data_IF_155856981598
#
_entry.id   IF_155856981598
#
_cell.length_a   1.000
_cell.length_b   1.000
_cell.length_c   1.000
_cell.angle_alpha   90.00
_cell.angle_beta   90.00
_cell.angle_gamma   90.00
#
_symmetry.space_group_name_H-M   'P 1'
#
loop_
_entity.id
_entity.type
_entity.pdbx_description
1 polymer ?
#
# COMPACT_ATOMS: atom_id res chain seq x y z
N UNK A 1 26.15 5.41 20.88
CA UNK A 1 25.19 6.71 20.91
C UNK A 1 24.17 6.02 19.68
N UNK A 2 22.89 5.14 20.45
CA UNK A 2 22.18 4.91 19.97
C UNK A 2 21.14 4.76 18.54
N UNK A 3 21.33 4.74 17.16
CA UNK A 3 20.40 5.24 16.00
C UNK A 3 19.27 4.24 16.36
N UNK A 4 18.50 4.40 17.28
CA UNK A 4 16.89 4.22 17.25
C UNK A 4 16.70 5.10 16.25
N UNK A 5 16.11 4.08 14.94
CA UNK A 5 14.90 4.96 14.38
C UNK A 5 13.94 4.41 14.29
N UNK A 6 13.04 3.21 14.72
CA UNK A 6 12.35 2.87 14.00
C UNK A 6 10.99 3.53 13.77
N UNK A 7 10.64 4.81 13.51
CA UNK A 7 9.52 5.67 13.21
C UNK A 7 8.95 5.26 12.15
N UNK A 8 9.01 4.94 11.02
CA UNK A 8 8.44 4.46 9.69
C UNK A 8 7.29 3.55 9.27
N UNK A 9 7.50 2.40 10.08
CA UNK A 9 7.04 1.40 10.37
C UNK A 9 6.47 1.57 11.77
N UNK A 10 6.45 2.17 12.40
CA UNK A 10 5.61 2.54 14.25
C UNK A 10 4.78 3.81 13.59
N UNK A 11 5.30 4.24 12.68
CA UNK A 11 3.94 5.42 11.94
C UNK A 11 2.96 4.50 11.40
N UNK A 12 3.13 3.59 10.45
CA UNK A 12 1.92 2.65 9.67
C UNK A 12 1.47 2.22 10.76
N UNK A 13 2.04 1.13 11.65
CA UNK A 13 0.90 0.70 12.82
C UNK A 13 0.08 1.82 13.78
N UNK A 14 0.18 2.73 14.00
CA UNK A 14 -0.08 4.15 15.02
C UNK A 14 -1.25 4.40 13.82
N UNK A 15 -0.55 5.00 12.37
CA UNK A 15 -2.07 5.64 12.08
C UNK A 15 -3.41 4.13 11.45
N UNK A 16 -2.55 3.77 11.77
CA UNK A 16 -3.76 2.30 11.55
C UNK A 16 -4.66 1.95 12.28
N UNK A 17 -4.45 2.78 14.02
CA UNK A 17 -5.42 2.08 15.02
C UNK A 17 -6.09 3.03 14.66
N UNK A 18 -7.60 1.71 15.59
CA UNK A 18 -8.51 2.64 15.57
C UNK A 18 -8.91 3.30 16.94
N UNK A 19 -8.47 3.51 17.95
CA UNK A 19 -7.91 3.80 19.70
C UNK A 19 -7.79 5.88 19.15
N UNK A 20 -8.45 6.70 19.15
CA UNK A 20 -8.35 8.33 18.75
C UNK A 20 -7.12 8.40 19.86
N UNK A 21 -5.82 8.49 19.38
CA UNK A 21 -4.65 8.79 19.79
C UNK A 21 -3.72 9.18 18.82
N UNK A 22 -2.37 9.54 18.69
CA UNK A 22 -1.82 11.05 18.92
C UNK A 22 -1.71 11.69 17.29
N UNK A 23 -1.63 12.89 17.58
CA UNK A 23 -0.91 13.50 15.93
C UNK A 23 0.22 13.05 15.60
N UNK A 24 0.84 12.65 14.31
CA UNK A 24 1.93 12.43 14.07
C UNK A 24 3.27 13.09 14.58
N UNK A 25 2.67 14.52 15.34
CA UNK A 25 4.01 15.25 16.24
C UNK A 25 4.42 14.16 17.69
N UNK A 26 3.18 13.52 18.27
CA UNK A 26 3.40 13.09 19.12
C UNK A 26 3.93 11.24 18.89
N UNK A 27 3.85 11.32 17.58
CA UNK A 27 4.53 9.65 17.76
C UNK A 27 6.32 9.77 17.43
N UNK A 28 6.70 10.98 17.40
CA UNK A 28 8.28 11.23 16.88
C UNK A 28 8.82 11.76 18.49
N UNK A 29 9.45 10.92 19.15
CA UNK A 29 10.30 11.50 20.42
C UNK A 29 11.14 12.66 19.58
N UNK A 30 11.30 13.84 19.86
CA UNK A 30 12.62 14.61 19.63
C UNK A 30 13.29 14.60 18.98
N UNK A 31 13.29 14.51 17.84
CA UNK A 31 14.05 14.79 16.54
C UNK A 31 13.72 15.96 15.47
N UNK A 32 14.53 16.34 14.61
CA UNK A 32 14.94 17.26 13.69
C UNK A 32 13.39 16.91 12.56
N UNK A 33 12.27 15.61 12.27
CA UNK A 33 11.55 15.46 12.00
C UNK A 33 10.39 16.16 12.58
N UNK A 34 10.74 16.79 13.74
CA UNK A 34 9.23 17.59 14.45
C UNK A 34 9.62 18.57 13.97
N UNK A 35 11.20 19.28 13.23
CA UNK A 35 11.48 20.52 13.27
C UNK A 35 10.80 20.73 11.61
N UNK A 36 10.85 19.93 10.85
CA UNK A 36 9.88 19.77 9.27
C UNK A 36 8.78 19.88 9.20
N UNK A 37 7.93 19.53 10.26
CA UNK A 37 6.54 19.16 10.54
C UNK A 37 5.84 20.42 11.04
N UNK A 38 6.79 20.91 12.00
CA UNK A 38 6.32 22.36 12.53
C UNK A 38 6.58 23.51 11.20
N UNK A 39 7.57 23.34 10.36
CA UNK A 39 7.82 24.22 9.53
C UNK A 39 6.27 24.16 8.58
N UNK A 40 6.03 22.67 8.26
CA UNK A 40 5.23 22.10 7.11
C UNK A 40 3.89 22.88 7.57
N UNK A 41 3.27 22.73 9.42
CA UNK A 41 1.93 23.00 9.51
C UNK A 41 2.12 24.62 9.45
N UNK A 42 2.98 25.23 9.40
CA UNK A 42 2.77 26.82 9.11
C UNK A 42 2.96 27.18 7.61
N UNK A 43 3.06 26.33 6.81
CA UNK A 43 3.41 26.63 5.21
C UNK A 43 1.87 25.81 5.13
N UNK A 44 1.27 24.84 5.73
CA UNK A 44 -0.15 24.33 5.20
C UNK A 44 -1.01 25.25 5.67
N UNK A 45 -1.03 26.31 6.89
CA UNK A 45 -1.97 27.15 7.55
C UNK A 45 -1.89 28.25 6.42
N UNK A 46 -0.83 28.98 5.83
CA UNK A 46 -0.46 30.09 5.04
C UNK A 46 -1.59 29.81 3.58
N UNK A 47 -1.23 28.38 3.07
CA UNK A 47 -1.75 27.62 2.33
C UNK A 47 -3.32 27.90 1.99
N UNK A 48 -3.93 27.56 3.26
CA UNK A 48 -5.13 27.66 3.47
C UNK A 48 -5.89 29.00 3.89
N UNK A 49 -5.14 29.72 3.47
CA UNK A 49 -5.48 31.39 3.34
C UNK A 49 -4.90 31.91 2.33
N UNK A 50 -4.76 31.60 1.35
CA UNK A 50 -4.21 31.58 -0.49
C UNK A 50 -5.09 31.70 -1.55
N UNK A 51 -5.45 32.40 -1.90
CA UNK A 51 -6.67 32.39 -3.19
C UNK A 51 -7.65 33.47 -2.39
N UNK A 52 -9.06 32.91 -3.97
CA UNK A 52 -10.20 33.87 -3.71
C UNK A 52 -10.60 33.76 -2.29
N UNK A 53 -11.68 34.50 -2.19
CA UNK A 53 -12.30 34.32 -0.54
C UNK A 53 -13.47 33.82 -1.00
N UNK A 54 -14.07 34.02 -1.90
CA UNK A 54 -14.83 32.45 -2.12
C UNK A 54 -14.35 30.92 -2.28
N UNK A 55 -13.44 30.56 -2.63
CA UNK A 55 -12.79 29.21 -2.62
C UNK A 55 -12.25 28.80 -0.96
N UNK A 56 -11.17 30.13 -0.54
CA UNK A 56 -10.26 29.42 0.38
C UNK A 56 -11.27 28.93 1.90
N UNK A 57 -13.07 29.17 2.06
CA UNK A 57 -13.45 28.93 3.33
C UNK A 57 -13.50 26.93 3.14
N UNK A 58 -13.92 26.69 1.84
CA UNK A 58 -14.34 25.08 1.68
C UNK A 58 -12.55 24.29 1.91
N UNK A 59 -11.74 25.10 1.08
CA UNK A 59 -10.27 24.25 1.56
C UNK A 59 -9.48 24.86 3.38
N UNK A 60 -9.96 25.93 3.40
CA UNK A 60 -9.25 26.03 5.09
C UNK A 60 -9.87 24.80 5.76
N UNK A 61 -11.60 24.90 5.87
CA UNK A 61 -12.40 23.66 6.40
C UNK A 61 -11.59 22.60 6.33
N UNK A 62 -11.07 21.84 5.64
CA UNK A 62 -10.50 20.68 5.54
C UNK A 62 -9.08 20.91 6.28
N UNK A 63 -7.85 21.50 5.75
CA UNK A 63 -6.89 21.89 6.29
C UNK A 63 -6.35 22.82 7.39
N UNK A 64 -7.44 22.97 7.99
CA UNK A 64 -7.69 23.09 9.78
C UNK A 64 -8.15 21.98 10.31
N UNK A 65 -9.19 21.09 10.02
CA UNK A 65 -9.78 20.11 10.68
C UNK A 65 -8.67 19.24 11.48
N UNK A 66 -7.71 19.43 11.11
CA UNK A 66 -6.83 18.55 11.81
C UNK A 66 -6.01 17.41 10.70
N UNK A 67 -6.07 16.16 11.35
CA UNK A 67 -5.45 14.76 10.35
C UNK A 67 -4.81 14.20 11.03
N UNK A 68 -4.25 12.83 11.06
CA UNK A 68 -2.87 12.05 11.01
C UNK A 68 -1.38 12.49 10.43
N UNK A 69 -1.42 13.43 9.44
CA UNK A 69 0.00 14.31 8.93
C UNK A 69 0.36 12.80 8.39
N UNK A 70 -0.05 11.95 8.24
CA UNK A 70 0.72 10.48 7.48
C UNK A 70 1.36 11.10 6.54
N UNK A 71 1.24 11.63 5.31
CA UNK A 71 1.65 11.61 3.99
C UNK A 71 2.70 12.77 3.78
N UNK A 72 2.53 13.94 4.64
CA UNK A 72 3.88 14.78 4.94
C UNK A 72 4.86 14.45 5.90
N UNK A 73 4.41 13.70 6.80
CA UNK A 73 5.49 13.22 7.56
C UNK A 73 6.38 12.09 7.26
N UNK A 74 5.40 11.05 6.18
CA UNK A 74 6.27 10.35 5.13
C UNK A 74 7.41 10.68 4.64
N UNK A 75 7.23 11.53 3.86
CA UNK A 75 7.93 12.56 2.28
C UNK A 75 9.31 13.10 3.43
N UNK A 76 8.96 13.81 4.91
CA UNK A 76 9.78 14.32 5.75
C UNK A 76 10.88 13.21 5.83
N UNK A 77 10.35 11.91 6.33
CA UNK A 77 11.43 10.59 6.86
C UNK A 77 11.87 10.10 5.74
N UNK A 78 11.26 10.36 4.48
CA UNK A 78 12.09 9.53 3.54
C UNK A 78 13.09 10.66 3.29
N UNK A 79 12.94 11.84 2.82
CA UNK A 79 14.45 12.58 2.79
C UNK A 79 15.19 12.10 3.99
N UNK A 80 15.01 12.01 5.18
CA UNK A 80 15.87 12.14 5.87
C UNK A 80 16.52 10.95 5.63
N UNK A 81 15.81 9.37 5.54
CA UNK A 81 16.80 8.32 5.66
C UNK A 81 17.30 8.24 3.87
N UNK A 82 17.09 9.41 3.23
CA UNK A 82 17.63 9.23 2.01
C UNK A 82 19.10 10.08 2.09
N UNK A 83 19.51 10.64 3.09
CA UNK A 83 20.61 11.35 3.00
C UNK A 83 20.36 11.95 4.93
N UNK A 84 20.86 10.90 5.64
CA UNK A 84 21.27 11.20 6.82
C UNK A 84 22.18 12.24 7.42
N UNK A 85 21.44 13.32 8.85
CA UNK A 85 22.46 13.98 8.66
C UNK A 85 22.46 15.29 7.95
N UNK A 86 21.65 15.35 6.66
CA UNK A 86 21.62 16.80 6.04
C UNK A 86 20.32 17.24 5.73
N UNK A 87 19.86 18.71 5.39
CA UNK A 87 18.68 19.11 5.71
C UNK A 87 18.77 18.45 3.91
N UNK A 88 18.03 18.17 3.09
CA UNK A 88 17.19 17.97 2.19
C UNK A 88 16.21 19.63 1.84
N UNK A 89 16.92 20.17 0.64
CA UNK A 89 16.17 21.63 0.32
C UNK A 89 14.77 20.91 -0.53
N UNK A 90 13.62 22.04 -0.18
CA UNK A 90 12.49 21.43 -1.05
C UNK A 90 11.74 20.39 -0.25
N UNK A 91 12.51 19.89 0.60
CA UNK A 91 11.69 18.64 1.37
C UNK A 91 10.17 19.18 1.92
N UNK A 92 9.86 20.47 2.73
CA UNK A 92 8.88 20.36 3.37
C UNK A 92 7.70 21.25 1.84
N UNK A 93 8.45 21.73 0.88
CA UNK A 93 7.54 21.95 -0.25
C UNK A 93 6.83 20.69 -0.82
N UNK A 94 7.61 19.88 -1.07
CA UNK A 94 6.90 18.56 -1.38
C UNK A 94 6.04 17.85 -0.56
N UNK A 95 5.90 17.95 0.82
CA UNK A 95 5.05 17.66 1.88
C UNK A 95 4.15 18.18 1.70
N UNK A 96 4.25 19.53 1.64
CA UNK A 96 2.77 20.23 1.47
C UNK A 96 1.99 20.21 0.11
N UNK A 97 2.77 19.56 -0.95
CA UNK A 97 2.17 19.31 -2.18
C UNK A 97 1.61 18.06 -1.88
N UNK A 98 1.59 16.81 -1.49
CA UNK A 98 1.12 16.10 -1.36
C UNK A 98 0.22 16.00 -0.01
N UNK A 99 -0.16 17.12 0.91
CA UNK A 99 -1.03 17.39 1.36
C UNK A 99 -2.26 18.29 0.84
N UNK A 100 -1.86 19.36 0.30
CA UNK A 100 -2.59 19.63 -1.22
C UNK A 100 -3.24 18.72 -2.10
N UNK A 101 -2.44 18.23 -2.66
CA UNK A 101 -3.14 16.91 -3.66
C UNK A 101 -4.48 15.92 -2.71
N UNK A 102 -4.06 16.04 -1.56
CA UNK A 102 -4.98 15.14 -0.78
C UNK A 102 -5.99 15.42 -0.13
N UNK A 103 -5.82 16.80 -0.22
CA UNK A 103 -7.00 17.46 0.10
C UNK A 103 -7.90 17.91 -1.11
N UNK A 104 -7.31 18.67 -1.85
CA UNK A 104 -8.17 18.43 -3.40
C UNK A 104 -8.99 17.14 -3.79
N UNK A 105 -8.31 16.10 -3.69
CA UNK A 105 -8.63 14.44 -3.52
C UNK A 105 -10.43 14.39 -2.51
N UNK A 106 -10.26 14.91 -1.29
CA UNK A 106 -11.17 15.10 -0.54
C UNK A 106 -12.28 16.03 -0.83
N UNK A 107 -12.37 17.20 -1.48
CA UNK A 107 -12.82 18.01 -2.01
C UNK A 107 -14.04 17.64 -2.95
N UNK A 108 -13.07 16.95 -4.34
CA UNK A 108 -13.83 16.05 -5.02
C UNK A 108 -14.29 15.28 -5.15
N UNK A 109 -13.64 14.13 -4.15
CA UNK A 109 -14.61 12.98 -3.57
C UNK A 109 -15.76 13.39 -2.77
N UNK A 110 -15.95 13.88 -1.91
CA UNK A 110 -17.65 14.39 -1.33
C UNK A 110 -18.18 14.88 -2.67
N UNK A 111 -17.56 15.58 -2.98
CA UNK A 111 -19.01 15.77 -4.42
C UNK A 111 -19.61 14.22 -5.01
N UNK A 112 -18.26 13.35 -5.21
CA UNK A 112 -18.30 12.61 -6.42
C UNK A 112 -19.50 11.72 -5.43
N UNK A 113 -18.64 11.05 -4.29
CA UNK A 113 -19.77 10.27 -3.28
C UNK A 113 -21.15 10.65 -2.71
N UNK A 114 -21.30 12.08 -2.85
CA UNK A 114 -22.60 12.37 -2.05
C UNK A 114 -22.44 13.09 -0.82
N UNK A 115 -21.46 12.92 -0.32
CA UNK A 115 -20.53 12.90 1.16
C UNK A 115 -21.81 13.73 1.91
N UNK A 116 -21.97 13.04 3.31
CA UNK A 116 -22.64 14.40 4.03
C UNK A 116 -21.84 15.07 5.03
N UNK A 117 -20.92 13.84 5.77
CA UNK A 117 -19.99 14.75 6.74
C UNK A 117 -18.63 14.34 6.28
N UNK A 118 -17.77 15.04 7.09
CA UNK A 118 -16.23 14.67 7.07
C UNK A 118 -15.49 15.12 7.96
N UNK A 119 -14.51 14.49 8.85
CA UNK A 119 -13.99 14.60 10.15
C UNK A 119 -15.25 15.47 11.18
N UNK A 120 -16.23 14.89 11.13
CA UNK A 120 -17.01 14.78 12.47
C UNK A 120 -18.06 16.29 11.71
N UNK A 121 -17.87 16.94 10.73
CA UNK A 121 -18.20 18.14 9.94
C UNK A 121 -19.04 17.87 9.00
N UNK A 122 -20.01 19.00 8.65
CA UNK A 122 -20.80 18.65 7.33
C UNK A 122 -19.59 18.64 6.12
N UNK A 123 -19.99 17.72 5.56
CA UNK A 123 -18.77 18.33 4.62
C UNK A 123 -19.04 19.30 3.47
N UNK A 124 -17.44 19.70 3.03
CA UNK A 124 -17.51 20.79 2.36
C UNK A 124 -18.60 21.34 0.97
N UNK A 125 -19.22 20.48 0.63
CA UNK A 125 -20.46 20.19 -0.47
C UNK A 125 -21.61 20.75 -0.04
N UNK A 126 -21.70 20.07 1.22
CA UNK A 126 -23.01 20.70 1.89
C UNK A 126 -22.98 21.98 2.90
N UNK A 127 -21.46 22.65 3.21
CA UNK A 127 -21.71 23.63 3.17
C UNK A 127 -21.50 24.71 2.45
N UNK A 128 -20.73 24.82 1.61
CA UNK A 128 -20.64 25.81 0.52
C UNK A 128 -21.07 25.52 -0.70
N UNK A 129 -22.28 24.10 -1.35
CA UNK A 129 -22.23 23.25 -2.48
C UNK A 129 -21.01 22.78 -3.50
N UNK A 130 -21.73 22.27 -4.18
CA UNK A 130 -20.76 21.35 -5.22
C UNK A 130 -19.56 22.38 -5.74
N UNK A 131 -20.51 23.43 -6.41
CA UNK A 131 -19.59 24.36 -7.34
C UNK A 131 -18.26 24.89 -6.79
N UNK A 132 -18.61 24.95 -5.02
CA UNK A 132 -17.66 25.58 -4.66
C UNK A 132 -16.85 24.76 -4.10
N UNK A 133 -17.06 23.42 -3.80
CA UNK A 133 -16.20 22.35 -3.51
C UNK A 133 -15.26 21.89 -4.77
N UNK A 134 -15.70 21.81 -5.93
CA UNK A 134 -14.93 21.63 -7.00
C UNK A 134 -13.60 22.67 -7.18
N UNK A 135 -14.42 23.27 -7.64
CA UNK A 135 -13.19 24.99 -7.66
C UNK A 135 -12.16 25.14 -6.42
N UNK A 136 -12.59 24.65 -5.12
CA UNK A 136 -11.89 25.09 -4.30
C UNK A 136 -10.98 23.46 -4.55
N UNK A 137 -10.92 22.91 -4.52
CA UNK A 137 -10.00 20.90 -5.30
C UNK A 137 -9.10 21.67 -6.50
N UNK A 138 -9.42 22.29 -7.44
CA UNK A 138 -8.88 22.66 -8.66
C UNK A 138 -7.97 23.59 -8.14
N UNK A 139 -8.20 24.84 -7.22
CA UNK A 139 -7.37 25.73 -6.72
C UNK A 139 -6.22 24.75 -5.79
N UNK A 140 -6.33 24.33 -4.97
CA UNK A 140 -5.55 23.61 -4.35
C UNK A 140 -4.26 22.53 -5.05
N UNK A 141 -5.21 21.91 -6.06
CA UNK A 141 -4.33 21.47 -7.24
C UNK A 141 -2.88 21.77 -7.73
N UNK A 142 -3.92 23.13 -8.62
CA UNK A 142 -3.32 23.81 -8.90
C UNK A 142 -1.86 24.90 -8.37
N UNK A 143 -2.30 24.92 -7.06
CA UNK A 143 -1.02 25.37 -5.61
C UNK A 143 -0.15 24.15 -5.70
N UNK A 144 -0.80 22.63 -5.48
CA UNK A 144 0.43 21.89 -5.40
C UNK A 144 1.21 21.98 -6.39
N UNK A 145 0.82 22.31 -7.72
CA UNK A 145 1.79 22.01 -9.18
C UNK A 145 2.93 23.12 -8.66
N UNK A 146 2.07 24.30 -8.54
CA UNK A 146 2.92 25.45 -8.05
C UNK A 146 4.47 25.10 -7.28
N UNK A 147 4.06 24.57 -6.34
CA UNK A 147 4.29 24.11 -5.10
C UNK A 147 5.83 23.45 -5.34
N UNK A 148 5.51 22.45 -6.65
CA UNK A 148 5.91 21.48 -6.83
C UNK A 148 7.22 21.98 -7.51
N UNK A 149 7.23 22.95 -8.12
CA UNK A 149 7.87 23.94 -9.76
C UNK A 149 8.82 24.86 -8.66
N UNK A 150 8.35 25.49 -7.47
CA UNK A 150 8.93 26.11 -6.63
C UNK A 150 9.90 25.13 -5.70
N UNK A 151 9.83 23.98 -5.60
CA UNK A 151 10.88 23.45 -4.74
C UNK A 151 12.01 23.25 -5.15
N UNK A 152 12.35 23.87 -6.37
CA UNK A 152 13.66 23.02 -7.29
C UNK A 152 13.75 21.86 -7.32
N UNK A 153 13.33 20.76 -6.70
CA UNK A 153 13.70 19.61 -6.82
C UNK A 153 13.77 18.49 -8.24
N UNK A 154 14.32 18.80 -8.73
CA UNK A 154 14.62 17.86 -10.16
C UNK A 154 13.47 16.74 -9.87
N UNK A 155 13.32 16.55 -11.58
CA UNK A 155 12.14 15.45 -11.22
C UNK A 155 11.24 15.34 -10.29
N UNK A 156 10.59 16.08 -9.73
CA UNK A 156 9.44 16.59 -8.47
C UNK A 156 8.30 16.50 -9.37
N UNK A 157 8.32 17.11 -10.59
CA UNK A 157 6.94 18.04 -11.30
C UNK A 157 6.43 16.42 -11.99
N UNK A 158 7.79 15.44 -12.81
CA UNK A 158 7.52 14.75 -13.66
C UNK A 158 6.79 13.62 -12.27
N UNK A 159 7.03 13.08 -11.32
CA UNK A 159 6.62 12.48 -10.43
C UNK A 159 5.37 13.04 -9.36
N UNK A 160 5.03 14.22 -9.78
CA UNK A 160 3.63 14.86 -9.36
C UNK A 160 2.66 14.35 -10.65
N UNK A 161 2.74 14.95 -11.54
CA UNK A 161 1.96 14.42 -12.79
C UNK A 161 1.50 12.94 -12.95
N UNK A 162 2.61 11.97 -13.23
CA UNK A 162 2.72 10.62 -13.12
C UNK A 162 1.77 10.29 -11.98
N UNK A 163 2.03 10.47 -10.82
CA UNK A 163 0.88 10.07 -9.70
C UNK A 163 -0.99 10.50 -9.93
N UNK A 164 -0.80 12.28 -10.37
CA UNK A 164 -2.20 12.63 -10.03
C UNK A 164 -2.71 11.97 -11.77
N UNK A 165 -2.08 11.73 -12.74
CA UNK A 165 -2.69 10.27 -13.47
C UNK A 165 -2.98 9.21 -13.06
N UNK A 166 -2.15 8.93 -11.98
CA UNK A 166 -2.71 7.74 -11.54
C UNK A 166 -3.70 7.18 -10.75
N UNK A 167 -4.04 8.82 -9.77
CA UNK A 167 -5.18 8.55 -9.10
C UNK A 167 -6.27 8.72 -9.30
N UNK A 168 -6.42 9.78 -10.89
CA UNK A 168 -7.52 9.63 -11.86
C UNK A 168 -8.05 8.11 -12.33
N UNK A 169 -7.13 7.30 -12.75
CA UNK A 169 -7.05 6.13 -13.45
C UNK A 169 -7.87 4.93 -11.93
N UNK A 170 -7.19 5.02 -11.08
CA UNK A 170 -7.87 4.69 -9.51
C UNK A 170 -8.82 5.08 -9.29
N UNK A 171 -9.42 6.65 -9.28
CA UNK A 171 -11.18 6.91 -9.49
C UNK A 171 -12.24 6.11 -10.28
N UNK A 172 -11.67 6.68 -11.60
CA UNK A 172 -12.80 6.21 -12.59
C UNK A 172 -12.45 4.96 -12.39
N UNK A 173 -11.60 3.64 -12.23
CA UNK A 173 -11.94 2.27 -11.57
C UNK A 173 -12.66 1.57 -10.91
N UNK A 174 -13.05 2.98 -9.11
CA UNK A 174 -13.87 2.65 -8.43
C UNK A 174 -15.24 2.85 -9.00
N UNK A 175 -15.29 4.20 -9.62
CA UNK A 175 -16.79 4.58 -9.86
C UNK A 175 -17.27 3.68 -10.85
N UNK A 176 -16.35 3.10 -11.58
CA UNK A 176 -16.96 1.98 -12.59
C UNK A 176 -17.36 0.47 -12.10
N UNK A 177 -16.76 0.52 -10.81
CA UNK A 177 -17.39 -0.32 -9.67
C UNK A 177 -18.63 -0.57 -9.30
N UNK A 178 -18.47 0.96 -8.74
CA UNK A 178 -19.37 1.25 -7.46
C UNK A 178 -21.31 0.76 -7.83
N UNK A 179 -21.10 0.03 -6.84
CA UNK A 179 -22.59 -0.65 -7.07
C UNK A 179 -22.07 -1.77 -7.47
N UNK A 180 -21.86 -2.46 -7.99
CA UNK A 180 -21.26 -3.83 -8.59
C UNK A 180 -21.46 -5.12 -7.47
N UNK A 181 -21.87 -5.79 -7.62
CA UNK A 181 -21.46 -7.25 -6.89
C UNK A 181 -20.63 -8.14 -7.65
N UNK A 182 -20.09 -8.45 -8.64
CA UNK A 182 -19.46 -9.00 -9.08
C UNK A 182 -17.97 -8.57 -9.55
N UNK A 183 -17.38 -7.62 -9.07
CA UNK A 183 -15.56 -7.14 -8.40
C UNK A 183 -15.06 -8.28 -7.85
N UNK A 184 -14.06 -8.22 -8.59
CA UNK A 184 -12.74 -9.19 -7.67
C UNK A 184 -11.98 -8.47 -6.93
N UNK A 185 -11.03 -9.63 -6.25
CA UNK A 185 -10.05 -8.91 -5.10
C UNK A 185 -8.97 -8.39 -5.29
N UNK A 186 -8.86 -8.81 -7.22
CA UNK A 186 -7.74 -7.80 -7.77
C UNK A 186 -8.03 -6.71 -7.70
N UNK A 187 -9.85 -6.30 -8.05
CA UNK A 187 -9.81 -4.99 -8.68
C UNK A 187 -9.77 -3.96 -7.41
N UNK A 188 -10.35 -4.75 -6.33
CA UNK A 188 -10.35 -3.71 -4.65
C UNK A 188 -8.91 -3.42 -4.77
N UNK A 189 -7.46 -4.35 -5.02
CA UNK A 189 -6.29 -4.07 -4.59
C UNK A 189 -5.90 -3.28 -5.81
N UNK A 190 -6.37 -2.99 -7.02
CA UNK A 190 -5.99 -1.88 -8.06
C UNK A 190 -6.63 -0.81 -7.73
N UNK A 191 -7.71 -0.57 -6.92
CA UNK A 191 -8.32 0.89 -6.26
C UNK A 191 -7.57 1.08 -5.53
N UNK A 192 -7.44 0.51 -4.28
CA UNK A 192 -6.46 1.10 -3.40
C UNK A 192 -4.84 1.22 -3.63
N UNK A 193 -4.62 0.23 -4.16
CA UNK A 193 -3.02 0.68 -5.22
C UNK A 193 -2.97 1.98 -5.69
N UNK A 194 -3.93 2.77 -6.37
CA UNK A 194 -3.58 3.47 -7.57
C UNK A 194 -4.40 5.04 -6.67
N UNK A 195 -5.75 4.50 -6.14
CA UNK A 195 -6.34 5.81 -5.62
C UNK A 195 -5.49 6.11 -3.93
N UNK A 196 -5.20 5.49 -3.01
CA UNK A 196 -4.41 5.85 -1.85
C UNK A 196 -2.28 5.61 -2.26
N UNK A 197 -2.41 4.32 -2.27
CA UNK A 197 -0.91 3.57 -2.68
C UNK A 197 -0.20 4.77 -3.60
N UNK A 198 -0.82 5.29 -4.89
CA UNK A 198 0.37 6.24 -5.79
C UNK A 198 1.07 7.57 -5.07
N UNK A 199 0.09 8.33 -4.22
CA UNK A 199 0.21 9.52 -3.67
C UNK A 199 1.06 9.15 -2.21
N UNK A 200 1.11 7.89 -1.64
CA UNK A 200 2.35 7.52 -0.45
C UNK A 200 3.64 7.26 -1.63
N UNK A 201 3.65 6.15 -2.68
CA UNK A 201 4.41 5.94 -3.12
C UNK A 201 5.31 7.69 -3.64
N UNK A 202 4.39 8.74 -4.36
CA UNK A 202 4.69 9.89 -4.50
C UNK A 202 5.79 10.60 -3.23
N UNK A 203 5.11 10.26 -2.04
CA UNK A 203 5.36 11.11 -0.67
C UNK A 203 6.95 10.15 -0.29
N UNK A 204 7.25 9.18 -0.91
CA UNK A 204 8.47 8.50 -0.45
C UNK A 204 9.43 9.18 -1.63
N UNK A 205 9.03 8.90 -2.99
CA UNK A 205 9.61 9.21 -4.63
C UNK A 205 10.04 10.83 -4.02
N UNK A 206 9.42 11.82 -3.96
CA UNK A 206 9.48 13.13 -3.36
C UNK A 206 10.79 13.42 -2.41
N UNK A 207 10.53 12.90 -1.03
CA UNK A 207 11.83 12.81 -0.18
C UNK A 207 12.90 12.41 -0.72
N UNK A 208 13.21 11.00 -1.28
CA UNK A 208 14.35 10.66 -1.84
C UNK A 208 14.94 11.96 -2.85
N UNK A 209 13.89 12.26 -3.58
CA UNK A 209 14.87 12.93 -4.75
C UNK A 209 14.72 14.79 -4.19
N UNK A 210 14.52 15.13 -3.27
CA UNK A 210 14.58 16.45 -2.23
C UNK A 210 15.59 16.26 -1.80
N UNK A 211 16.50 15.16 -1.32
CA UNK A 211 17.57 14.56 -0.55
C UNK A 211 18.67 14.20 -1.87
N UNK A 212 18.54 14.43 -3.22
CA UNK A 212 19.12 14.11 -4.20
C UNK A 212 20.06 12.34 -4.12
N UNK A 213 18.91 11.95 -3.62
CA UNK A 213 19.40 10.34 -4.06
C UNK A 213 19.81 9.85 -4.96
N UNK A 214 20.30 8.60 -5.43
CA UNK A 214 20.34 7.84 -6.63
C UNK A 214 19.16 7.32 -7.02
N UNK A 215 18.73 6.88 -8.17
CA UNK A 215 17.56 6.63 -8.67
C UNK A 215 16.88 5.35 -7.83
N UNK A 216 17.98 4.74 -7.68
CA UNK A 216 17.47 3.33 -7.24
C UNK A 216 16.89 3.40 -5.52
N UNK A 217 17.49 4.46 -4.83
CA UNK A 217 16.98 4.97 -3.15
C UNK A 217 15.45 5.75 -3.88
N UNK A 218 15.51 6.08 -5.34
CA UNK A 218 14.44 7.18 -5.14
C UNK A 218 13.43 6.34 -5.69
N UNK A 219 13.65 5.00 -6.32
CA UNK A 219 12.64 3.56 -6.92
C UNK A 219 12.04 2.79 -5.65
N UNK A 220 13.44 2.65 -4.69
CA UNK A 220 13.03 1.98 -3.20
C UNK A 220 12.20 2.65 -2.42
N UNK A 221 12.05 3.91 -1.81
CA UNK A 221 11.29 4.98 -1.52
C UNK A 221 10.01 4.74 -1.90
N UNK A 222 10.22 5.11 -3.33
CA UNK A 222 8.36 5.28 -4.61
C UNK A 222 7.53 3.91 -3.67
N UNK A 223 8.37 2.55 -4.29
CA UNK A 223 8.10 1.05 -4.12
C UNK A 223 7.60 1.41 -2.55
N UNK A 224 7.96 1.83 -1.45
CA UNK A 224 8.03 1.18 -0.32
C UNK A 224 6.42 2.16 0.23
N UNK A 225 6.45 3.42 -0.30
CA UNK A 225 5.40 4.02 -0.23
C UNK A 225 3.99 3.44 -0.46
N UNK A 226 4.50 3.36 -2.06
CA UNK A 226 3.21 2.45 -2.61
C UNK A 226 2.89 1.15 -2.27
N UNK A 227 2.99 0.87 -1.33
CA UNK A 227 2.91 -0.84 -0.48
C UNK A 227 2.20 -0.05 0.84
N UNK A 228 2.73 0.63 1.75
CA UNK A 228 2.47 1.44 2.51
C UNK A 228 1.34 1.73 2.69
N UNK A 229 0.77 2.69 1.84
CA UNK A 229 -0.31 3.08 1.56
C UNK A 229 -1.35 2.28 0.62
N UNK A 230 -1.15 0.79 -0.23
CA UNK A 230 -2.06 -0.15 0.17
C UNK A 230 -2.09 -0.81 1.11
N UNK A 231 -1.17 -1.43 1.93
CA UNK A 231 -1.71 -1.83 3.56
C UNK A 231 -2.51 -0.54 4.18
N UNK A 232 -2.31 0.69 4.13
CA UNK A 232 -3.23 1.56 4.98
C UNK A 232 -4.51 1.56 4.46
N UNK A 233 -4.39 1.47 2.96
CA UNK A 233 -6.31 1.64 2.78
C UNK A 233 -6.92 0.51 3.00
N UNK A 234 -6.22 -1.19 2.99
CA UNK A 234 -6.70 -2.08 3.32
C UNK A 234 -6.88 -1.98 4.60
N UNK A 235 -6.38 -1.60 5.67
CA UNK A 235 -6.32 -1.40 6.98
C UNK A 235 -7.91 -0.70 7.46
N UNK A 236 -7.77 0.79 6.81
CA UNK A 236 -8.98 1.40 6.53
C UNK A 236 -10.23 1.05 6.63
N UNK A 237 -10.33 -0.14 4.85
CA UNK A 237 -11.65 -0.74 4.53
C UNK A 237 -11.99 -1.77 5.59
N UNK A 238 -11.17 -2.51 6.18
CA UNK A 238 -10.76 -3.52 7.63
C UNK A 238 -11.83 -2.88 8.75
N UNK A 239 -11.05 -1.90 9.48
CA UNK A 239 -12.25 -0.80 10.63
C UNK A 239 -13.33 -0.64 10.20
N UNK A 240 -13.95 0.08 9.08
CA UNK A 240 -15.03 -0.37 8.59
C UNK A 240 -16.09 -1.45 9.13
N UNK A 241 -15.44 -2.83 8.85
CA UNK A 241 -16.04 -3.83 9.60
C UNK A 241 -15.74 -4.29 10.39
N UNK A 242 -14.93 -3.86 11.32
CA UNK A 242 -14.52 -4.20 12.53
C UNK A 242 -14.68 -2.60 13.82
N UNK A 243 -15.57 -1.99 13.44
CA UNK A 243 -16.25 -1.47 15.01
C UNK A 243 -17.63 -1.87 15.87
N UNK A 244 -16.99 -1.90 16.68
CA UNK A 244 -17.39 -2.50 18.02
C UNK A 244 -18.89 -2.77 18.10
N UNK A 245 -19.26 -3.97 18.76
CA UNK A 245 -20.51 -4.31 18.41
C UNK A 245 -21.10 -3.62 20.06
N UNK A 246 -20.19 -3.27 20.57
CA UNK A 246 -20.48 -1.99 21.64
C UNK A 246 -20.92 -0.66 21.81
N UNK A 247 -20.04 0.06 20.75
CA UNK A 247 -20.43 1.38 20.11
C UNK A 247 -21.21 1.46 19.00
N UNK A 248 -22.39 1.01 19.30
CA UNK A 248 -23.45 0.69 17.97
C UNK A 248 -24.39 2.29 17.85
N UNK A 249 -23.45 3.00 17.38
CA UNK A 249 -23.75 4.56 16.97
C UNK A 249 -23.04 5.11 15.81
N UNK A 250 -24.36 4.73 14.96
CA UNK A 250 -23.49 5.53 13.50
C UNK A 250 -22.63 5.29 12.74
N UNK A 251 -23.28 4.24 11.22
CA UNK A 251 -22.60 4.03 10.12
C UNK A 251 -21.39 2.79 9.99
N UNK A 252 -21.81 1.95 10.42
CA UNK A 252 -21.38 0.81 10.10
C UNK A 252 -21.38 0.37 8.73
N UNK A 253 -20.11 -0.63 8.08
CA UNK A 253 -20.57 -0.59 6.95
C UNK A 253 -21.09 0.63 5.84
N UNK A 254 -20.38 1.52 6.22
CA UNK A 254 -21.03 2.88 5.25
C UNK A 254 -20.24 2.78 3.62
N UNK A 255 -19.43 2.25 3.49
CA UNK A 255 -18.90 1.88 2.25
C UNK A 255 -19.44 0.35 1.77
N UNK A 256 -20.07 0.12 2.29
CA UNK A 256 -21.23 -1.40 1.49
C UNK A 256 -22.16 -0.48 0.77
N UNK A 257 -22.85 0.40 2.03
CA UNK A 257 -23.87 0.94 1.42
C UNK A 257 -24.06 1.87 0.12
N UNK A 258 -22.79 2.38 0.33
CA UNK A 258 -22.29 3.31 -0.84
C UNK A 258 -21.92 2.84 -1.83
N UNK A 259 -21.43 1.28 -2.01
CA UNK A 259 -21.38 0.55 -2.96
C UNK A 259 -20.23 0.38 -3.25
N UNK A 260 -19.20 0.65 -2.48
CA UNK A 260 -17.66 0.60 -2.66
C UNK A 260 -17.05 -0.77 -2.40
N UNK A 261 -16.40 -1.12 -3.49
CA UNK A 261 -15.60 -2.24 -3.70
C UNK A 261 -14.16 -2.15 -2.81
N UNK A 262 -14.45 -3.08 -1.89
CA UNK A 262 -13.20 -3.14 -0.98
C UNK A 262 -12.70 -4.62 -0.67
N UNK A 263 -11.34 -4.82 -0.28
CA UNK A 263 -10.90 -6.07 -0.62
C UNK A 263 -11.58 -7.28 0.57
N UNK A 264 -11.76 -6.88 1.66
CA UNK A 264 -12.72 -7.98 2.99
C UNK A 264 -14.00 -8.45 2.48
N UNK A 265 -14.72 -7.34 1.50
CA UNK A 265 -16.30 -7.29 0.13
C UNK A 265 -15.45 -8.80 -0.50
N UNK A 266 -14.97 -8.25 -1.69
CA UNK A 266 -14.20 -8.74 -2.83
C UNK A 266 -14.32 -10.65 -2.25
N UNK A 267 -13.77 -10.73 -1.15
CA UNK A 267 -13.24 -11.96 -0.88
C UNK A 267 -14.20 -12.81 -0.08
N UNK A 268 -15.20 -11.91 0.42
CA UNK A 268 -16.45 -12.59 1.30
C UNK A 268 -17.37 -13.39 0.14
N UNK A 269 -17.73 -12.27 -1.09
CA UNK A 269 -18.60 -12.47 -1.81
C UNK A 269 -18.11 -13.45 -2.86
N UNK A 270 -16.93 -14.21 -2.71
CA UNK A 270 -16.22 -15.12 -3.39
C UNK A 270 -16.07 -16.43 -2.95
N UNK A 271 -16.15 -16.56 -1.40
CA UNK A 271 -15.82 -17.11 -0.56
C UNK A 271 -18.06 -17.89 -0.18
N UNK A 272 -18.08 -16.90 -0.21
CA UNK A 272 -19.78 -17.33 0.18
C UNK A 272 -20.71 -16.79 -1.11
N UNK A 273 -20.83 -17.32 -2.29
CA UNK A 273 -21.91 -16.55 -3.49
C UNK A 273 -23.00 -15.97 -3.06
N UNK A 274 -23.93 -16.97 -2.44
CA UNK A 274 -25.27 -16.44 -1.69
C UNK A 274 -24.98 -15.10 -1.40
N UNK A 275 -24.23 -14.29 -0.85
CA UNK A 275 -23.86 -12.61 -0.53
C UNK A 275 -24.15 -11.56 -1.28
N UNK A 276 -23.75 -12.11 -2.73
CA UNK A 276 -24.19 -11.29 -3.67
C UNK A 276 -25.29 -10.78 -3.86
N UNK A 277 -26.97 -11.89 -3.51
CA UNK A 277 -28.22 -11.13 -3.62
C UNK A 277 -28.33 -10.33 -2.28
N UNK A 278 -27.81 -10.80 -1.58
CA UNK A 278 -28.09 -9.73 -0.34
C UNK A 278 -27.41 -8.52 -0.41
N UNK A 279 -26.16 -8.64 -0.92
CA UNK A 279 -25.92 -6.51 -1.39
C UNK A 279 -26.48 -6.25 -2.24
N UNK A 280 -26.88 -6.75 -3.52
CA UNK A 280 -27.74 -6.52 -4.41
C UNK A 280 -28.95 -5.76 -3.85
N UNK A 281 -29.64 -6.64 -2.84
CA UNK A 281 -30.92 -5.69 -2.14
C UNK A 281 -30.41 -4.84 -0.86
N UNK A 282 -29.09 -4.73 -0.24
CA UNK A 282 -28.64 -3.39 0.56
C UNK A 282 -28.28 -2.01 -0.45
N UNK A 283 -27.66 -2.68 -1.62
CA UNK A 283 -27.41 -1.29 -2.29
C UNK A 283 -28.84 -0.64 -3.30
N UNK A 284 -30.51 -1.89 -3.15
CA UNK A 284 -31.27 -1.36 -3.90
C UNK A 284 -32.24 -0.45 -3.30
N UNK A 285 -31.74 -0.63 -1.38
CA UNK A 285 -32.91 -0.77 -0.37
C UNK A 285 -32.83 1.30 -0.50
N UNK A 286 -33.90 2.07 -0.04
CA UNK A 286 -34.06 3.31 0.14
C UNK A 286 -33.24 3.77 1.33
N UNK A 287 -32.78 4.82 2.06
CA UNK A 287 -31.84 5.02 3.02
C UNK A 287 -33.00 5.47 4.53
N UNK A 288 -34.34 5.65 3.95
CA UNK A 288 -35.29 5.84 4.96
C UNK A 288 -35.73 4.90 5.36
N UNK A 289 -35.48 3.35 4.53
CA UNK A 289 -36.01 1.87 4.93
C UNK A 289 -35.25 1.79 6.84
N UNK A 290 -36.18 1.92 7.62
CA UNK A 290 -35.96 1.65 8.65
C UNK A 290 -35.45 -0.18 9.15
N UNK A 291 -35.93 -1.19 8.17
CA UNK A 291 -35.22 -2.34 8.44
C UNK A 291 -33.93 -2.50 7.78
N UNK A 292 -32.82 -1.19 7.09
CA UNK A 292 -31.99 -1.72 6.51
C UNK A 292 -30.51 -1.71 7.83
N UNK A 293 -30.48 -0.85 8.84
CA UNK A 293 -29.58 -1.28 9.97
C UNK A 293 -29.44 -2.33 10.25
N UNK A 294 -30.67 -3.25 10.04
CA UNK A 294 -30.76 -4.35 10.71
C UNK A 294 -30.30 -5.35 9.68
N UNK A 295 -30.40 -5.34 8.22
CA UNK A 295 -29.86 -6.13 7.61
C UNK A 295 -28.28 -5.92 6.81
N UNK A 296 -28.01 -4.25 7.15
CA UNK A 296 -26.61 -4.31 7.01
C UNK A 296 -25.68 -5.48 8.12
N UNK A 297 -26.61 -5.69 9.75
CA UNK A 297 -26.24 -6.01 10.80
C UNK A 297 -25.56 -7.47 10.43
N UNK A 298 -26.72 -8.02 10.09
CA UNK A 298 -27.27 -9.55 9.28
C UNK A 298 -26.08 -9.89 8.33
N UNK A 299 -26.09 -8.70 7.46
CA UNK A 299 -24.91 -9.24 6.27
C UNK A 299 -23.62 -8.96 6.66
N UNK A 300 -22.84 -8.03 7.94
CA UNK A 300 -21.89 -8.19 8.53
C UNK A 300 -21.45 -9.20 9.08
N UNK A 301 -22.49 -9.74 9.92
CA UNK A 301 -22.06 -10.82 10.93
C UNK A 301 -21.54 -11.92 9.99
N UNK A 302 -22.57 -12.52 8.54
CA UNK A 302 -22.07 -13.69 7.56
C UNK A 302 -20.90 -13.76 6.76
N UNK A 303 -20.49 -12.09 6.98
CA UNK A 303 -19.10 -11.42 6.15
C UNK A 303 -18.06 -12.12 6.91
N UNK A 304 -18.48 -11.92 8.57
CA UNK A 304 -17.28 -12.30 9.42
C UNK A 304 -16.78 -13.79 9.05
N UNK A 305 -18.16 -14.68 9.47
CA UNK A 305 -18.03 -15.73 9.45
C UNK A 305 -17.37 -16.39 8.19
N UNK A 306 -17.27 -15.60 7.08
CA UNK A 306 -16.33 -16.48 5.62
C UNK A 306 -14.83 -16.58 5.94
N UNK A 307 -14.27 -16.07 7.39
CA UNK A 307 -12.98 -15.78 7.42
C UNK A 307 -12.27 -14.16 6.45
N UNK A 308 -13.08 -13.59 5.80
CA UNK A 308 -13.17 -12.60 4.81
C UNK A 308 -11.86 -11.53 5.64
N UNK A 309 -12.11 -10.94 6.62
CA UNK A 309 -11.88 -9.71 7.23
C UNK A 309 -10.18 -10.43 7.72
N UNK A 310 -9.91 -11.70 8.56
CA UNK A 310 -8.79 -12.47 8.48
C UNK A 310 -7.63 -12.31 7.34
N UNK A 311 -8.50 -12.73 6.01
CA UNK A 311 -7.37 -13.11 4.75
C UNK A 311 -7.18 -11.19 4.22
N UNK A 312 -8.04 -10.29 4.69
CA UNK A 312 -7.92 -8.82 4.20
C UNK A 312 -7.01 -8.45 4.97
N UNK A 313 -6.96 -8.81 5.97
CA UNK A 313 -5.63 -8.25 7.57
C UNK A 313 -4.45 -8.97 6.84
N UNK A 314 -3.86 -10.06 6.48
CA UNK A 314 -2.78 -11.16 6.00
C UNK A 314 -2.46 -10.31 4.74
N UNK A 315 -3.52 -9.72 3.77
CA UNK A 315 -2.75 -8.97 2.38
C UNK A 315 -2.25 -8.04 3.11
N UNK A 316 -2.89 -7.10 4.20
CA UNK A 316 -2.79 -6.04 4.41
C UNK A 316 -1.38 -6.09 5.40
N UNK A 317 -0.97 -6.74 6.08
CA UNK A 317 0.26 -7.53 6.64
C UNK A 317 1.30 -7.29 5.85
N UNK A 318 0.89 -8.46 4.62
CA UNK A 318 2.16 -8.95 3.54
C UNK A 318 2.50 -7.23 3.25
N UNK A 319 1.55 -6.25 2.36
CA UNK A 319 2.12 -5.31 1.85
C UNK A 319 2.47 -4.28 2.77
N UNK A 320 2.57 -4.62 4.06
CA UNK A 320 3.02 -3.55 5.33
C UNK A 320 4.26 -3.80 5.19
N UNK A 321 5.01 -5.34 5.59
CA UNK A 321 5.70 -5.80 5.94
C UNK A 321 6.65 -5.94 4.84
N UNK A 322 6.63 -6.12 3.77
CA UNK A 322 6.83 -6.53 2.66
C UNK A 322 7.18 -8.35 2.48
N UNK A 323 6.43 -9.00 3.31
CA UNK A 323 6.85 -10.11 4.28
C UNK A 323 7.82 -10.14 4.90
N UNK A 324 8.41 -8.96 5.12
CA UNK A 324 9.95 -9.11 6.14
C UNK A 324 9.33 -8.11 7.43
N UNK A 325 8.55 -9.08 8.32
CA UNK A 325 7.95 -8.72 10.09
C UNK A 325 9.02 -7.80 10.84
N UNK A 326 8.45 -7.07 11.21
CA UNK A 326 8.74 -5.99 12.05
C UNK A 326 10.30 -7.10 13.36
N UNK A 327 10.04 -8.26 13.66
CA UNK A 327 10.88 -9.12 14.58
C UNK A 327 12.09 -9.90 13.68
N UNK A 328 11.63 -9.77 11.85
CA UNK A 328 13.23 -10.13 11.13
C UNK A 328 13.59 -9.04 11.04
N UNK A 329 13.35 -7.76 10.66
CA UNK A 329 14.44 -6.26 10.95
C UNK A 329 14.78 -6.78 12.25
N UNK A 330 14.46 -6.54 13.27
CA UNK A 330 14.89 -7.04 14.19
C UNK A 330 16.29 -7.65 14.62
N UNK A 331 15.91 -8.81 14.47
CA UNK A 331 16.59 -9.97 14.73
C UNK A 331 17.77 -10.12 13.75
N UNK A 332 17.88 -9.41 12.63
CA UNK A 332 18.36 -9.17 11.21
C UNK A 332 19.58 -8.38 11.63
N UNK A 333 18.84 -7.05 12.09
CA UNK A 333 20.00 -6.16 12.00
C UNK A 333 20.63 -6.46 13.26
N UNK A 334 20.10 -6.93 14.08
CA UNK A 334 20.82 -7.40 15.27
C UNK A 334 21.88 -8.01 15.25
N UNK A 335 21.37 -8.97 14.18
CA UNK A 335 23.20 -10.35 13.82
C UNK A 335 23.25 -8.70 12.71
N UNK A 336 23.41 -8.52 12.01
CA UNK A 336 24.31 -7.61 10.73
C UNK A 336 25.56 -6.40 11.76
N UNK A 337 24.63 -6.01 12.70
CA UNK A 337 25.29 -5.33 13.57
C UNK A 337 26.49 -5.71 14.60
N UNK A 338 26.36 -6.60 14.92
CA UNK A 338 27.27 -7.61 15.57
C UNK A 338 28.37 -8.67 15.02
N UNK A 339 29.78 -8.14 15.79
CA UNK A 339 30.91 -8.95 15.59
C UNK A 339 31.14 -9.95 15.43
N UNK A 340 30.12 -10.92 16.12
CA UNK A 340 29.95 -11.95 16.53
C UNK A 340 28.68 -13.35 16.18
N UNK A 341 28.49 -14.57 15.84
CA UNK A 341 27.84 -14.64 15.98
C UNK A 341 26.83 -14.95 17.06
N UNK A 342 25.47 -14.61 17.11
CA UNK A 342 24.68 -14.74 18.50
C UNK A 342 23.66 -15.99 18.32
N UNK A 343 23.62 -16.60 19.76
CA UNK A 343 22.52 -17.80 20.35
C UNK A 343 20.73 -16.87 20.35
N UNK A 344 20.13 -18.10 19.74
CA UNK A 344 18.70 -17.74 19.97
C UNK A 344 17.76 -16.76 21.19
N UNK A 345 19.01 -17.76 22.96
CA UNK A 345 18.10 -16.90 23.64
C UNK A 345 18.79 -15.53 23.91
N UNK A 346 20.30 -15.41 23.64
CA UNK A 346 20.66 -13.48 23.17
C UNK A 346 20.05 -13.04 22.74
N UNK A 347 19.66 -13.62 21.22
CA UNK A 347 18.55 -12.43 20.46
C UNK A 347 17.13 -12.09 21.39
N UNK A 348 16.52 -13.39 22.05
CA UNK A 348 15.51 -13.64 22.42
C UNK A 348 15.62 -12.00 23.57
N UNK A 349 16.74 -12.15 24.73
CA UNK A 349 17.10 -10.74 25.57
C UNK A 349 17.43 -9.32 25.04
N UNK A 350 18.25 -9.23 24.15
CA UNK A 350 18.25 -8.55 23.51
C UNK A 350 17.03 -7.51 22.70
N UNK A 351 15.93 -8.45 22.24
CA UNK A 351 14.69 -7.98 21.48
C UNK A 351 13.77 -8.01 22.39
N UNK A 352 14.06 -8.51 23.54
CA UNK A 352 12.63 -8.71 24.16
C UNK A 352 11.30 -9.67 23.91
N UNK A 353 11.81 -10.46 23.15
CA UNK A 353 11.12 -11.53 22.16
C UNK A 353 11.23 -12.79 22.40
N UNK A 354 9.57 -13.53 22.54
CA UNK A 354 9.42 -14.80 22.92
C UNK A 354 10.13 -15.32 22.45
N UNK A 355 10.49 -17.19 23.07
CA UNK A 355 11.48 -18.11 22.43
C UNK A 355 10.94 -18.36 20.92
N UNK A 356 9.72 -18.68 21.05
CA UNK A 356 8.66 -18.89 19.68
C UNK A 356 8.63 -18.19 18.55
N UNK A 357 8.75 -16.44 19.15
CA UNK A 357 8.86 -15.91 18.25
C UNK A 357 10.20 -15.71 17.44
N UNK A 358 11.49 -15.38 18.19
CA UNK A 358 12.47 -16.21 17.54
C UNK A 358 12.68 -17.04 17.06
N UNK A 359 12.86 -18.44 17.55
CA UNK A 359 12.80 -19.33 16.34
C UNK A 359 11.86 -19.61 14.99
N UNK A 360 10.47 -19.19 15.24
CA UNK A 360 9.93 -18.84 14.09
C UNK A 360 10.48 -18.42 13.04
N UNK A 361 11.42 -16.95 13.51
CA UNK A 361 11.58 -15.71 12.88
C UNK A 361 12.85 -15.58 12.25
N UNK A 362 14.06 -16.80 12.99
CA UNK A 362 14.79 -17.06 12.68
C UNK A 362 14.98 -18.32 11.42
N UNK A 363 13.85 -19.21 11.63
CA UNK A 363 13.80 -20.22 10.67
C UNK A 363 13.36 -19.50 9.24
N UNK A 364 12.61 -18.59 9.45
CA UNK A 364 12.03 -17.74 8.13
C UNK A 364 12.88 -16.99 7.94
N UNK A 365 13.98 -16.13 8.74
CA UNK A 365 15.13 -15.73 7.74
C UNK A 365 16.52 -16.50 7.20
N UNK A 366 16.37 -17.61 7.70
CA UNK A 366 17.66 -18.69 7.57
C UNK A 366 16.85 -19.43 6.05
N UNK A 367 15.41 -19.41 5.74
CA UNK A 367 15.12 -19.90 4.49
C UNK A 367 14.89 -18.98 3.65
N UNK A 368 15.01 -17.52 3.64
CA UNK A 368 15.39 -16.44 3.12
C UNK A 368 17.08 -16.35 2.64
N UNK A 369 17.80 -16.99 3.82
CA UNK A 369 19.34 -16.90 3.43
C UNK A 369 20.05 -15.74 3.55
N UNK A 370 19.10 -15.07 4.14
CA UNK A 370 19.51 -13.77 4.96
C UNK A 370 20.26 -13.69 6.20
N UNK A 371 20.33 -15.13 6.80
CA UNK A 371 20.84 -15.79 8.43
C UNK A 371 21.15 -16.71 7.77
N UNK A 372 22.20 -17.35 8.52
CA UNK A 372 22.94 -18.28 8.37
C UNK A 372 23.40 -18.78 9.99
N UNK A 373 23.15 -20.33 10.07
CA UNK A 373 23.43 -20.58 11.07
C UNK A 373 24.80 -21.36 11.54
N UNK A 374 25.64 -20.88 11.95
CA UNK A 374 26.79 -21.79 12.91
C UNK A 374 26.85 -22.32 14.16
N UNK A 375 27.95 -22.59 14.18
CA UNK A 375 28.50 -23.56 15.32
C UNK A 375 30.12 -23.17 15.41
N UNK A 376 29.60 -22.70 17.46
CA UNK A 376 31.13 -22.80 17.71
C UNK A 376 31.47 -24.43 18.60
N UNK A 377 32.99 -24.29 18.08
CA UNK A 377 33.51 -25.18 18.63
C UNK A 377 33.60 -25.89 20.25
N UNK A 378 32.87 -26.61 20.77
CA UNK A 378 32.86 -27.18 22.64
C UNK A 378 31.53 -26.43 23.01
N UNK A 379 30.46 -25.40 22.62
CA UNK A 379 29.00 -25.18 22.80
C UNK A 379 28.74 -25.99 21.80
N UNK A 380 27.12 -26.72 22.75
CA UNK A 380 25.94 -27.27 22.27
C UNK A 380 24.39 -25.62 21.79
N UNK A 381 24.99 -24.59 22.12
CA UNK A 381 24.04 -23.69 21.52
C UNK A 381 23.92 -23.46 19.73
N UNK A 382 22.90 -23.28 19.35
CA UNK A 382 22.90 -22.94 17.72
C UNK A 382 23.34 -21.38 17.86
N UNK A 383 23.66 -20.84 16.97
CA UNK A 383 24.31 -19.51 16.65
C UNK A 383 24.01 -18.95 15.43
N UNK A 384 23.29 -17.48 15.43
CA UNK A 384 23.41 -17.16 13.82
C UNK A 384 23.87 -16.08 13.54
N UNK A 385 24.28 -15.67 12.09
CA UNK A 385 25.24 -14.84 11.75
C UNK A 385 24.47 -14.14 10.09
N UNK A 386 24.20 -13.01 10.05
CA UNK A 386 23.45 -12.03 8.83
C UNK A 386 24.81 -12.44 8.00
N UNK A 387 24.13 -12.75 6.46
CA UNK A 387 24.43 -12.75 5.53
C UNK A 387 24.83 -10.94 5.25
N UNK A 388 26.33 -10.85 4.95
CA UNK A 388 26.80 -9.53 4.82
C UNK A 388 26.76 -9.35 3.45
N UNK A 389 26.29 -10.51 2.67
CA UNK A 389 26.70 -9.84 0.76
C UNK A 389 25.03 -9.38 0.42
N UNK A 390 25.05 -8.12 0.38
CA UNK A 390 23.99 -7.42 -0.07
C UNK A 390 22.95 -8.19 -1.39
N UNK A 391 24.23 -8.64 -2.37
CA UNK A 391 23.93 -9.04 -3.79
C UNK A 391 23.16 -10.94 -3.29
N UNK A 392 23.81 -11.81 -2.62
CA UNK A 392 23.28 -12.51 -2.34
C UNK A 392 21.90 -12.86 -1.41
N UNK A 393 21.59 -11.52 -0.35
CA UNK A 393 20.65 -11.30 0.01
C UNK A 393 19.55 -11.26 -0.82
N UNK A 394 19.45 -9.85 -1.99
CA UNK A 394 18.46 -9.38 -2.63
C UNK A 394 18.37 -10.97 -3.55
N UNK A 395 19.21 -11.43 -4.53
CA UNK A 395 19.55 -12.70 -4.87
C UNK A 395 18.46 -13.80 -4.36
N UNK A 396 19.11 -14.06 -3.38
CA UNK A 396 18.10 -15.33 -2.71
C UNK A 396 16.75 -14.81 -2.12
N UNK A 397 16.36 -13.66 -2.10
CA UNK A 397 14.72 -13.01 -1.23
C UNK A 397 14.43 -12.78 -2.99
N UNK A 398 14.33 -12.67 -3.78
CA UNK A 398 14.14 -12.60 -5.62
C UNK A 398 13.97 -13.84 -6.14
N UNK A 399 14.63 -15.21 -5.94
CA UNK A 399 14.63 -16.68 -5.78
C UNK A 399 13.36 -17.07 -5.06
N UNK A 400 12.98 -17.07 -3.72
CA UNK A 400 12.40 -17.56 -2.73
C UNK A 400 10.97 -16.80 -2.97
N UNK A 401 10.60 -15.34 -3.43
CA UNK A 401 9.57 -14.61 -3.48
C UNK A 401 8.79 -14.81 -4.94
N UNK A 402 9.84 -14.00 -5.60
CA UNK A 402 9.43 -13.94 -7.40
C UNK A 402 9.56 -15.21 -8.31
N UNK A 403 10.62 -15.92 -7.97
CA UNK A 403 10.62 -17.12 -8.77
C UNK A 403 9.63 -18.17 -8.39
N UNK A 404 8.91 -18.63 -6.62
CA UNK A 404 7.88 -19.24 -6.27
C UNK A 404 6.80 -18.51 -6.67
N UNK A 405 6.58 -17.50 -7.63
CA UNK A 405 5.20 -17.13 -7.76
C UNK A 405 4.80 -17.09 -9.06
N UNK A 406 5.93 -17.23 -9.80
CA UNK A 406 5.81 -17.57 -11.30
C UNK A 406 5.93 -19.14 -11.58
N UNK A 407 6.47 -19.73 -10.72
CA UNK A 407 6.17 -21.36 -10.83
C UNK A 407 5.29 -21.95 -10.39
N UNK A 408 4.12 -21.44 -9.05
CA UNK A 408 3.49 -21.13 -8.95
C UNK A 408 2.23 -21.08 -10.19
N UNK A 409 2.39 -20.11 -10.99
CA UNK A 409 1.60 -19.51 -12.10
C UNK A 409 1.67 -20.34 -13.21
N UNK A 410 2.67 -21.03 -13.30
CA UNK A 410 2.90 -21.96 -14.37
C UNK A 410 2.44 -23.37 -14.16
N UNK A 411 2.75 -23.68 -12.50
CA UNK A 411 1.83 -24.63 -12.60
C UNK A 411 -0.34 -24.76 -12.50
N UNK A 412 -0.30 -23.77 -12.62
CA UNK A 412 -1.96 -23.39 -12.48
C UNK A 412 -2.06 -23.25 -14.62
N UNK A 413 -1.35 -22.53 -14.76
CA UNK A 413 -1.09 -22.58 -16.02
C UNK A 413 -1.35 -23.99 -17.02
N UNK A 414 -0.32 -25.04 -16.57
CA UNK A 414 -0.19 -25.95 -17.03
C UNK A 414 -1.18 -27.11 -16.58
N UNK A 415 -1.75 -27.33 -15.67
CA UNK A 415 -3.41 -27.67 -15.08
C UNK A 415 -4.55 -27.41 -15.82
N UNK A 416 -4.44 -26.12 -15.72
CA UNK A 416 -5.69 -25.13 -16.97
C UNK A 416 -5.76 -25.50 -18.25
N UNK A 417 -4.33 -26.04 -19.22
CA UNK A 417 -4.28 -26.61 -19.97
C UNK A 417 -4.53 -28.01 -19.99
N UNK A 418 -4.14 -28.50 -19.32
CA UNK A 418 -4.73 -30.23 -19.32
C UNK A 418 -6.18 -30.30 -18.97
N UNK A 419 -6.80 -29.61 -18.64
CA UNK A 419 -8.32 -29.83 -17.99
C UNK A 419 -9.10 -29.05 -19.04
N UNK A 420 -8.68 -27.95 -19.80
CA UNK A 420 -9.63 -27.79 -20.92
C UNK A 420 -9.28 -28.59 -22.05
N UNK A 421 -8.05 -29.49 -22.33
CA UNK A 421 -7.82 -30.16 -23.42
C UNK A 421 -8.48 -31.90 -22.98
N UNK A 422 -8.77 -32.11 -21.84
CA UNK A 422 -9.15 -33.13 -21.80
C UNK A 422 -11.25 -33.05 -21.73
N UNK A 423 -11.59 -32.37 -21.86
CA UNK A 423 -12.87 -31.66 -21.22
C UNK A 423 -13.51 -31.18 -22.48
N UNK A 424 -13.35 -30.76 -23.60
CA UNK A 424 -13.84 -30.05 -24.67
C UNK A 424 -15.50 -31.08 -24.89
N UNK A 425 -16.82 -30.24 -24.78
CA UNK A 425 -17.43 -30.36 -25.18
C UNK A 425 -17.82 -30.59 -26.85
N UNK A 426 -18.59 -31.38 -27.16
CA UNK A 426 -18.64 -31.72 -28.63
C UNK A 426 -19.56 -30.17 -29.08
N UNK A 427 -19.12 -29.44 -30.19
CA UNK A 427 -19.02 -28.45 -30.96
C UNK A 427 -18.39 -27.12 -30.57
N UNK A 428 -17.70 -26.76 -29.14
CA UNK A 428 -16.70 -25.63 -28.87
C UNK A 428 -15.44 -26.00 -28.79
N UNK A 429 -15.01 -27.26 -29.36
CA UNK A 429 -13.16 -27.48 -29.42
C UNK A 429 -12.61 -26.77 -30.61
N UNK A 430 -13.29 -25.75 -31.06
CA UNK A 430 -12.22 -24.39 -31.79
C UNK A 430 -12.43 -23.26 -30.69
N UNK A 431 -13.38 -23.00 -29.83
CA UNK A 431 -13.16 -21.78 -29.11
C UNK A 431 -12.26 -22.83 -27.94
N UNK A 432 -12.39 -23.78 -27.14
CA UNK A 432 -11.95 -24.10 -26.43
C UNK A 432 -10.03 -24.00 -27.02
N UNK A 433 -9.88 -24.83 -28.04
CA UNK A 433 -8.30 -24.46 -28.85
C UNK A 433 -7.68 -23.52 -28.51
N UNK A 434 -8.91 -22.30 -28.95
CA UNK A 434 -7.95 -21.02 -29.18
C UNK A 434 -7.28 -20.77 -27.28
N UNK A 435 -8.49 -20.65 -26.30
CA UNK A 435 -8.22 -20.72 -24.93
C UNK A 435 -6.94 -21.11 -24.82
N UNK A 436 -6.86 -22.99 -25.07
CA UNK A 436 -5.74 -23.10 -24.72
C UNK A 436 -4.07 -22.72 -25.37
N UNK A 437 -4.41 -22.48 -26.30
CA UNK A 437 -3.58 -21.67 -27.09
C UNK A 437 -2.72 -20.22 -26.25
N UNK A 438 -3.80 -19.53 -25.87
CA UNK A 438 -3.21 -18.41 -25.23
C UNK A 438 -2.85 -18.45 -23.70
N UNK A 439 -3.74 -19.71 -22.98
CA UNK A 439 -3.10 -19.55 -22.12
C UNK A 439 -1.41 -20.49 -21.91
N UNK A 440 -1.45 -21.23 -23.24
CA UNK A 440 0.14 -21.31 -23.64
C UNK A 440 1.03 -20.31 -23.83
N UNK A 441 0.53 -19.26 -24.77
CA UNK A 441 1.40 -18.22 -24.61
C UNK A 441 1.51 -17.06 -23.21
N UNK A 442 0.73 -17.39 -22.38
CA UNK A 442 0.83 -16.76 -20.80
C UNK A 442 1.73 -17.54 -19.86
N UNK A 443 1.67 -18.45 -20.39
CA UNK A 443 2.83 -19.56 -19.93
C UNK A 443 3.58 -19.08 -20.35
N UNK A 444 4.07 -19.55 -21.80
CA UNK A 444 5.55 -19.31 -22.05
C UNK A 444 6.09 -18.16 -21.41
N UNK A 445 5.59 -17.07 -21.70
CA UNK A 445 5.64 -15.53 -20.96
C UNK A 445 6.37 -15.88 -19.42
N UNK A 446 5.74 -16.66 -18.93
CA UNK A 446 6.20 -16.98 -17.51
C UNK A 446 7.54 -17.66 -17.64
N UNK A 447 7.11 -18.36 -18.14
CA UNK A 447 9.01 -19.29 -18.28
C UNK A 447 9.63 -18.66 -18.86
N UNK A 448 9.61 -17.20 -19.81
CA UNK A 448 10.79 -16.54 -19.70
C UNK A 448 11.21 -15.31 -18.68
N UNK A 449 9.96 -14.63 -18.11
CA UNK A 449 10.13 -14.12 -16.78
C UNK A 449 11.11 -14.90 -16.00
N UNK A 450 10.84 -16.29 -15.36
CA UNK A 450 11.38 -17.50 -15.15
C UNK A 450 13.05 -17.73 -15.42
N UNK A 451 13.22 -17.75 -16.48
CA UNK A 451 14.56 -17.63 -17.21
C UNK A 451 15.64 -15.99 -16.95
N UNK A 452 14.74 -14.98 -17.33
CA UNK A 452 15.32 -13.56 -17.13
C UNK A 452 15.09 -14.18 -15.50
N UNK A 453 14.68 -13.78 -14.33
CA UNK A 453 14.87 -13.42 -13.00
C UNK A 453 15.88 -14.88 -12.58
N UNK A 454 16.04 -15.96 -13.01
CA UNK A 454 17.55 -16.93 -13.26
C UNK A 454 18.46 -16.46 -13.42
N UNK A 455 18.84 -15.64 -15.12
CA UNK A 455 19.68 -15.19 -15.34
C UNK A 455 20.23 -13.79 -14.24
N UNK A 456 19.25 -12.99 -13.60
CA UNK A 456 19.67 -12.11 -12.62
C UNK A 456 20.21 -12.30 -11.77
N UNK A 457 19.37 -13.64 -11.27
CA UNK A 457 19.72 -14.22 -9.81
C UNK A 457 21.10 -14.92 -9.39
N UNK A 458 21.73 -15.76 -10.80
CA UNK A 458 22.45 -16.07 -10.83
C UNK A 458 24.01 -15.88 -11.48
N UNK A 459 24.02 -13.94 -12.44
CA UNK A 459 24.76 -13.84 -12.90
C UNK A 459 24.96 -12.38 -12.83
N UNK A 460 24.08 -11.52 -11.81
CA UNK A 460 24.41 -10.41 -11.68
C UNK A 460 24.57 -9.15 -12.55
N UNK A 461 24.30 -9.70 -14.17
CA UNK A 461 24.14 -9.14 -15.30
C UNK A 461 23.10 -9.43 -16.45
N UNK A 462 22.54 -8.81 -16.95
CA UNK A 462 21.31 -8.59 -17.55
C UNK A 462 21.54 -9.00 -19.22
N UNK A 463 21.99 -10.31 -19.42
CA UNK A 463 21.33 -10.90 -21.04
C UNK A 463 20.57 -10.08 -21.24
N UNK A 464 20.62 -9.08 -22.38
CA UNK A 464 19.26 -9.16 -22.93
C UNK A 464 19.04 -9.40 -24.43
N UNK A 465 20.05 -10.32 -24.82
CA UNK A 465 19.59 -11.48 -26.27
C UNK A 465 18.30 -12.43 -26.00
N UNK A 466 17.85 -12.72 -25.12
CA UNK A 466 16.40 -13.62 -24.53
C UNK A 466 15.19 -12.37 -25.11
N UNK A 467 15.62 -11.41 -24.74
CA UNK A 467 14.74 -10.00 -24.95
C UNK A 467 14.09 -9.67 -26.49
N UNK A 468 15.42 -9.58 -27.20
CA UNK A 468 16.38 -9.47 -28.50
C UNK A 468 15.32 -10.48 -29.41
N UNK A 469 15.59 -11.84 -28.81
CA UNK A 469 14.95 -12.42 -29.60
C UNK A 469 13.34 -12.49 -29.47
N UNK A 470 13.02 -12.79 -28.63
CA UNK A 470 11.49 -12.68 -28.48
C UNK A 470 10.79 -11.68 -29.13
N UNK A 471 11.30 -9.89 -28.92
CA UNK A 471 11.01 -9.14 -30.03
C UNK A 471 11.22 -9.71 -31.82
N UNK A 472 12.15 -10.09 -32.29
CA UNK A 472 12.61 -10.82 -33.14
C UNK A 472 11.74 -11.76 -34.06
N UNK A 473 11.01 -12.74 -33.24
CA UNK A 473 10.19 -13.66 -33.59
C UNK A 473 8.78 -13.26 -33.72
N UNK A 474 8.42 -12.09 -33.79
CA UNK A 474 7.26 -11.88 -34.58
C UNK A 474 7.24 -11.11 -35.74
N UNK A 475 8.75 -11.16 -36.89
CA UNK A 475 8.37 -10.58 -37.73
C UNK A 475 8.57 -11.63 -39.29
N UNK A 476 8.09 -13.36 -38.83
CA UNK A 476 7.75 -13.74 -40.07
C UNK A 476 6.72 -14.62 -39.43
N UNK A 477 5.38 -14.61 -40.07
CA UNK A 477 4.15 -14.67 -39.81
C UNK A 477 3.15 -13.91 -40.92
#
# INVERSE_FOLDING_TARGET
>A
MALHSPGLVDLIDAAASPAARPSAAQLLPGTAAAEGLRHFERALLAASDAGPRELTSAAAMLLRAGGKRVRPLLTLLAARAAAPGRRARGRVALALTAELVHSATLLHDDVIDDGLTRRGQPAPRVAYGNAVSVLSGDWLLAASLDLALRSKVPLAMPALVRTLRTLVEGEARQLALRGRTDFSAEDAVFVAAKKTGSLFAFCGEAGALAAGAPPEVCSALREFGQRAGCAFQITDDLLDFESDAGTLGKAVLADVVEGKPSLPLAIALKRLPPLRGELEQLLAANADDDSLPGRVRAFATRLGRTGALGAARRAAEKERDWGFKRTMGRIWTTLYLSEDPLAAAELCERLEISSGAASMTLNELERWGVVTRSRKPGDRREYFEAETDVWKMVSRVLRERELQQIERALEVFDRAREKLSRSAPPGEQARIARIVDRIGKLRDLARMGRGLLNAVVQQGRVDLAPLVRFAAGRRRG
#
